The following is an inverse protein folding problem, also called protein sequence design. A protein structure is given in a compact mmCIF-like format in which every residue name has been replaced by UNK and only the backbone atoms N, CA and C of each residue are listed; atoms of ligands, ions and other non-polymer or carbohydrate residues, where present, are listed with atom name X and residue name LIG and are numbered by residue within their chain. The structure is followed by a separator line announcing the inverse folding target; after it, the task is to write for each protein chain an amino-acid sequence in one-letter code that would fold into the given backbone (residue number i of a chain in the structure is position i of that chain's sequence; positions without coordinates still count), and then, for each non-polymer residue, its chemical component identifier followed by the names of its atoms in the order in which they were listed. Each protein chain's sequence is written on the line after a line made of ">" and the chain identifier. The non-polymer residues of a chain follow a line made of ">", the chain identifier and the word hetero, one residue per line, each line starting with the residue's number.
data_IF_726802601500
#
_entry.id   IF_726802601500
#
_cell.length_a   1.000
_cell.length_b   1.000
_cell.length_c   1.000
_cell.angle_alpha   90.00
_cell.angle_beta   90.00
_cell.angle_gamma   90.00
#
_symmetry.space_group_name_H-M   'P 1'
#
loop_
_entity.id
_entity.type
_entity.pdbx_description
1 polymer ?
#
# COMPACT_ATOMS: atom_id res chain seq x y z
N UNK A 1 22.65 -9.35 -2.89
CA UNK A 1 21.13 -9.26 -2.23
C UNK A 1 20.37 -10.26 -3.13
N UNK A 2 20.15 -11.46 -2.48
CA UNK A 2 19.38 -12.28 -3.43
C UNK A 2 17.58 -11.20 -3.66
N UNK A 3 17.15 -11.86 -4.85
CA UNK A 3 16.17 -11.32 -4.82
C UNK A 3 15.35 -11.86 -4.12
N UNK A 4 13.72 -11.18 -3.76
CA UNK A 4 12.43 -11.22 -3.12
C UNK A 4 11.96 -12.80 -4.03
N UNK A 5 11.62 -13.91 -2.85
CA UNK A 5 11.09 -15.20 -3.61
C UNK A 5 9.34 -14.72 -3.75
N UNK A 6 8.55 -15.09 -4.72
CA UNK A 6 7.27 -14.08 -4.58
C UNK A 6 6.07 -15.60 -4.87
N UNK A 7 7.08 -16.83 -4.62
CA UNK A 7 6.47 -18.11 -4.92
C UNK A 7 5.34 -18.15 -3.67
N UNK A 8 4.01 -18.33 -3.45
CA UNK A 8 2.92 -18.35 -2.18
C UNK A 8 2.39 -17.24 -2.01
N UNK A 9 2.84 -15.69 -2.56
CA UNK A 9 2.25 -15.03 -2.41
C UNK A 9 0.87 -14.28 -2.60
N UNK A 10 -0.24 -13.95 -2.25
CA UNK A 10 -1.33 -13.09 -3.06
C UNK A 10 -1.35 -12.10 -2.81
N UNK A 11 -1.51 -11.42 -3.76
CA UNK A 11 -1.65 -10.12 -4.08
C UNK A 11 -3.00 -9.25 -4.81
N UNK A 12 -3.35 -8.49 -3.90
CA UNK A 12 -4.82 -8.36 -4.66
C UNK A 12 -5.19 -6.84 -4.73
N UNK A 13 -6.16 -6.80 -5.57
CA UNK A 13 -6.58 -5.24 -6.40
C UNK A 13 -5.36 -5.17 -7.87
N UNK A 14 -5.80 -5.75 -8.49
CA UNK A 14 -5.16 -5.55 -9.75
C UNK A 14 -5.65 -4.08 -10.40
N UNK A 15 -6.45 -3.94 -10.27
CA UNK A 15 -7.47 -2.77 -10.75
C UNK A 15 -7.43 -1.57 -10.01
N UNK A 16 -6.78 -1.57 -9.08
CA UNK A 16 -6.51 -0.52 -7.78
C UNK A 16 -5.55 0.10 -7.84
N UNK A 17 -5.54 1.52 -7.44
CA UNK A 17 -4.17 2.53 -8.03
C UNK A 17 -3.86 2.39 -6.83
N UNK A 18 -3.44 1.94 -5.59
CA UNK A 18 -2.92 1.01 -4.33
C UNK A 18 -1.93 0.35 -4.57
N UNK A 19 -2.11 -0.85 -5.60
CA UNK A 19 -1.48 -1.87 -6.30
C UNK A 19 -0.81 -0.99 -7.77
N UNK A 20 -0.85 -0.62 -8.14
CA UNK A 20 0.10 0.41 -9.35
C UNK A 20 1.36 1.01 -8.47
N UNK A 21 0.56 1.80 -7.08
CA UNK A 21 2.05 2.47 -6.65
C UNK A 21 2.60 1.38 -5.86
N UNK A 22 2.34 0.26 -5.27
CA UNK A 22 3.33 -1.19 -4.63
C UNK A 22 4.16 -1.46 -6.20
N UNK A 23 3.39 -1.87 -7.24
CA UNK A 23 4.64 -2.70 -8.45
C UNK A 23 5.41 -1.34 -8.66
N UNK A 24 4.98 -0.20 -8.48
CA UNK A 24 6.06 1.33 -9.19
C UNK A 24 7.12 1.48 -7.96
N UNK A 25 6.80 1.13 -6.82
CA UNK A 25 7.86 0.89 -5.63
C UNK A 25 8.58 -0.13 -5.67
N UNK A 26 8.37 -1.13 -5.96
CA UNK A 26 8.70 -2.40 -6.46
C UNK A 26 10.20 -2.21 -7.50
N UNK A 27 9.10 -1.60 -8.45
CA UNK A 27 10.37 -1.30 -10.02
C UNK A 27 11.36 -0.09 -9.28
N UNK A 28 11.11 0.61 -8.53
CA UNK A 28 12.17 2.12 -8.47
C UNK A 28 13.17 1.28 -7.36
N UNK A 29 12.45 0.27 -6.53
CA UNK A 29 13.68 0.40 -5.52
C UNK A 29 14.55 -1.35 -5.67
N UNK A 30 13.99 -1.91 -6.64
CA UNK A 30 14.76 -3.61 -6.98
C UNK A 30 14.75 -3.17 -8.64
N UNK A 31 13.95 -2.72 -9.53
CA UNK A 31 14.47 -2.91 -11.22
C UNK A 31 12.64 -3.20 -11.55
N UNK A 32 13.12 -3.36 -13.10
CA UNK A 32 11.84 -3.77 -13.67
C UNK A 32 11.76 -5.11 -13.60
N UNK A 33 12.59 -5.80 -13.64
CA UNK A 33 12.46 -7.25 -13.80
C UNK A 33 12.04 -8.23 -12.71
N UNK A 34 12.28 -6.99 -11.14
CA UNK A 34 11.83 -8.32 -9.94
C UNK A 34 10.52 -7.49 -10.26
N UNK A 35 9.77 -6.35 -10.46
CA UNK A 35 8.11 -5.58 -10.59
C UNK A 35 7.31 -6.52 -11.31
N UNK A 36 7.67 -7.04 -12.62
CA UNK A 36 7.67 -8.38 -13.72
C UNK A 36 7.25 -9.21 -12.50
N UNK A 37 8.12 -9.84 -11.97
CA UNK A 37 8.18 -11.03 -11.83
C UNK A 37 7.21 -11.21 -10.54
N UNK A 38 7.42 -10.12 -9.60
CA UNK A 38 6.24 -9.84 -9.13
C UNK A 38 4.46 -10.21 -9.30
N UNK A 39 4.63 -9.78 -10.61
CA UNK A 39 2.96 -9.77 -11.56
C UNK A 39 2.79 -11.34 -11.65
N UNK A 40 4.21 -11.47 -11.99
CA UNK A 40 4.08 -13.18 -12.68
C UNK A 40 4.00 -14.22 -11.94
N UNK A 41 4.77 -14.31 -10.98
CA UNK A 41 4.54 -15.81 -10.19
C UNK A 41 4.00 -15.13 -8.66
N UNK A 42 3.41 -13.94 -8.62
CA UNK A 42 1.83 -14.17 -7.53
C UNK A 42 0.61 -14.50 -7.90
N UNK A 43 -0.03 -15.04 -7.00
CA UNK A 43 -1.49 -15.08 -7.03
C UNK A 43 -2.39 -13.47 -7.26
N UNK A 44 -2.32 -13.36 -8.49
CA UNK A 44 -3.26 -12.37 -8.66
C UNK A 44 -4.45 -12.33 -8.65
N UNK A 45 -5.21 -11.46 -7.85
CA UNK A 45 -7.06 -11.49 -7.59
C UNK A 45 -7.45 -9.89 -7.35
N UNK A 46 -8.52 -9.63 -7.76
CA UNK A 46 -9.36 -8.83 -8.45
C UNK A 46 -9.48 -7.61 -7.38
N UNK A 47 -9.43 -7.70 -5.94
CA UNK A 47 -9.62 -7.41 -4.40
C UNK A 47 -8.62 -8.00 -3.68
N UNK A 48 -8.32 -6.61 -2.71
CA UNK A 48 -7.45 -7.27 -1.81
C UNK A 48 -7.89 -8.57 -0.20
N UNK A 49 -9.44 -8.31 -0.49
CA UNK A 49 -9.96 -9.35 0.72
C UNK A 49 -9.71 -11.22 -0.42
N UNK A 50 -9.61 -10.82 -1.68
CA UNK A 50 -9.73 -12.24 -1.92
C UNK A 50 -8.09 -12.74 -1.91
N UNK A 51 -6.86 -11.97 -1.68
CA UNK A 51 -5.61 -11.92 -1.49
C UNK A 51 -5.96 -12.62 0.07
N UNK A 52 -6.23 -11.96 0.98
CA UNK A 52 -6.24 -12.17 2.05
C UNK A 52 -7.19 -13.32 2.41
N UNK A 53 -8.68 -13.93 1.76
CA UNK A 53 -8.92 -14.91 1.36
C UNK A 53 -7.80 -16.50 1.16
N UNK A 54 -7.12 -15.99 0.80
CA UNK A 54 -6.58 -16.99 -0.26
C UNK A 54 -5.55 -18.28 0.77
N UNK A 55 -4.67 -16.62 1.85
CA UNK A 55 -3.93 -17.43 2.68
C UNK A 55 -4.92 -18.22 3.27
N UNK A 56 -5.89 -17.39 4.17
CA UNK A 56 -6.60 -18.34 4.81
C UNK A 56 -7.43 -19.81 4.62
N UNK A 57 -7.03 -20.06 3.25
CA UNK A 57 -7.53 -20.86 2.65
C UNK A 57 -6.63 -22.03 2.19
N UNK A 58 -5.48 -21.88 2.67
CA UNK A 58 -3.68 -22.29 2.12
C UNK A 58 -4.11 -22.53 0.67
N UNK A 59 -4.29 -21.17 -0.07
CA UNK A 59 -4.19 -21.56 -1.52
C UNK A 59 -2.83 -20.42 -1.61
N UNK A 60 -2.49 -19.54 -0.69
CA UNK A 60 -1.54 -18.61 -0.42
C UNK A 60 -0.48 -19.02 0.83
N UNK A 61 0.63 -18.42 0.82
CA UNK A 61 1.30 -18.73 1.92
C UNK A 61 1.35 -17.10 2.83
N UNK A 62 1.43 -16.03 2.07
CA UNK A 62 1.14 -14.83 2.26
C UNK A 62 0.49 -13.93 1.21
N UNK A 63 0.29 -13.01 1.87
CA UNK A 63 -0.87 -12.03 1.23
C UNK A 63 -0.22 -10.75 1.64
N UNK A 64 -0.03 -9.99 0.00
CA UNK A 64 0.11 -8.39 0.33
C UNK A 64 -1.18 -7.95 0.51
N UNK A 65 -1.48 -7.05 1.14
CA UNK A 65 -2.79 -6.14 1.70
C UNK A 65 -2.63 -4.83 2.30
N UNK A 66 -4.03 -4.16 2.17
CA UNK A 66 -3.47 -2.88 2.85
C UNK A 66 -3.63 -3.26 4.67
N UNK A 67 -3.00 -2.03 5.42
CA UNK A 67 -2.93 -2.54 7.01
C UNK A 67 -4.27 -2.66 7.63
N UNK A 68 -5.41 -2.06 7.40
CA UNK A 68 -6.95 -2.57 7.50
C UNK A 68 -6.86 -3.86 7.85
N UNK A 69 -6.05 -4.39 7.27
CA UNK A 69 -6.66 -6.13 7.40
C UNK A 69 -6.24 -6.44 8.81
N UNK A 70 -5.25 -5.93 8.99
CA UNK A 70 -4.90 -6.82 10.74
C UNK A 70 -5.50 -6.57 11.63
N UNK A 71 -6.90 -5.56 11.44
CA UNK A 71 -8.07 -5.72 12.59
C UNK A 71 -8.88 -7.48 11.77
N UNK A 72 -8.37 -7.96 10.56
CA UNK A 72 -9.02 -9.39 10.13
C UNK A 72 -8.27 -10.13 10.32
N UNK A 73 -6.86 -10.24 10.84
CA UNK A 73 -6.27 -11.14 11.47
C UNK A 73 -6.55 -11.68 12.67
N UNK A 74 -6.25 -13.12 13.07
CA UNK A 74 -6.82 -13.81 14.35
C UNK A 74 -5.66 -14.14 15.15
N UNK A 75 -4.60 -13.58 14.58
CA UNK A 75 -3.61 -13.66 15.92
C UNK A 75 -3.16 -15.43 15.83
N UNK A 76 -3.19 -15.86 15.39
CA UNK A 76 -3.14 -17.87 15.30
C UNK A 76 -3.22 -18.23 13.88
N UNK A 77 -4.09 -17.74 12.77
CA UNK A 77 -3.81 -18.64 11.98
C UNK A 77 -3.13 -17.26 11.22
N UNK A 78 -3.69 -16.38 10.76
CA UNK A 78 -3.01 -15.24 10.21
C UNK A 78 -2.89 -14.14 10.79
N UNK A 79 -1.79 -13.37 10.85
CA UNK A 79 -1.02 -11.82 11.41
C UNK A 79 -0.49 -11.39 10.33
N UNK A 80 -0.71 -10.21 10.78
CA UNK A 80 0.10 -9.06 10.15
C UNK A 80 1.76 -8.87 10.21
N UNK A 81 2.07 -8.62 9.24
CA UNK A 81 3.81 -8.71 9.59
C UNK A 81 4.39 -7.23 8.41
N UNK A 82 4.67 -6.35 9.16
CA UNK A 82 5.34 -5.27 7.87
C UNK A 82 6.53 -6.29 8.01
N UNK A 83 7.04 -5.64 6.32
CA UNK A 83 8.34 -6.44 5.69
C UNK A 83 9.79 -5.66 6.16
N UNK A 84 10.10 -6.13 6.61
CA UNK A 84 11.58 -5.67 7.21
C UNK A 84 12.26 -4.62 6.04
N UNK A 85 11.40 -4.19 4.78
CA UNK A 85 11.96 -3.65 3.81
C UNK A 85 11.01 -1.71 3.89
N UNK A 86 10.07 -2.14 4.51
CA UNK A 86 9.41 -0.94 5.13
C UNK A 86 8.39 -1.65 3.91
N UNK A 87 6.87 -0.83 4.76
CA UNK A 87 5.60 -0.82 4.37
C UNK A 87 5.56 -0.02 2.92
N UNK A 88 4.28 -0.11 2.08
CA UNK A 88 4.18 0.71 0.78
C UNK A 88 3.46 1.60 1.26
N UNK A 89 3.72 3.23 1.04
CA UNK A 89 2.94 3.75 1.94
C UNK A 89 1.86 4.73 0.51
N UNK A 90 0.93 4.86 0.31
CA UNK A 90 -0.42 4.96 -0.48
C UNK A 90 -0.54 6.44 0.08
N UNK A 91 0.17 7.38 -0.65
CA UNK A 91 -0.92 8.43 -0.12
C UNK A 91 -2.12 8.98 -0.96
N UNK A 92 -2.67 9.56 0.27
CA UNK A 92 -4.07 9.96 -0.13
C UNK A 92 -4.02 11.67 -0.29
N UNK A 93 -4.99 12.73 -1.01
CA UNK A 93 -5.03 13.55 -1.26
C UNK A 93 -6.24 14.58 -0.74
N UNK A 94 -6.30 15.54 -0.17
CA UNK A 94 -7.36 16.68 0.28
C UNK A 94 -7.71 17.46 -1.60
N UNK A 95 -8.50 17.28 -1.85
CA UNK A 95 -8.29 18.05 -3.51
C UNK A 95 -9.31 19.27 -3.21
N UNK A 96 -9.47 20.45 -3.27
CA UNK A 96 -10.58 21.10 -3.42
C UNK A 96 -10.89 21.43 -5.24
N UNK A 97 -11.96 22.22 -5.40
CA UNK A 97 -12.31 22.85 -6.74
C UNK A 97 -11.61 24.19 -6.67
N UNK A 98 -11.06 24.81 -7.50
CA UNK A 98 -10.83 26.15 -7.47
C UNK A 98 -11.82 27.06 -7.11
N UNK A 99 -13.36 26.93 -7.44
CA UNK A 99 -14.31 28.27 -7.37
C UNK A 99 -14.78 27.42 -5.29
N UNK A 100 -13.51 27.11 -4.70
CA UNK A 100 -13.82 26.94 -3.04
C UNK A 100 -12.87 27.54 -2.72
N UNK A 101 -13.52 28.99 -1.79
CA UNK A 101 -12.56 30.01 -1.02
C UNK A 101 -11.67 28.74 -0.15
N UNK A 102 -10.51 29.40 -0.35
CA UNK A 102 -9.00 29.14 0.58
C UNK A 102 -9.45 28.32 2.09
N UNK A 103 -10.11 29.58 2.34
CA UNK A 103 -10.78 29.54 4.14
C UNK A 103 -11.43 28.32 4.08
N UNK A 104 -12.38 28.22 3.35
CA UNK A 104 -12.98 26.98 3.67
C UNK A 104 -12.39 25.78 3.24
N UNK A 105 -11.35 25.20 2.83
CA UNK A 105 -10.82 24.44 2.06
C UNK A 105 -9.79 24.20 2.96
N UNK A 106 -9.28 25.23 3.53
CA UNK A 106 -8.23 24.75 5.09
C UNK A 106 -8.96 24.20 6.19
N UNK A 107 -10.23 24.84 6.65
CA UNK A 107 -11.21 24.15 7.67
C UNK A 107 -11.54 22.81 7.53
N UNK A 108 -11.50 22.28 6.52
CA UNK A 108 -12.21 20.73 5.98
C UNK A 108 -10.90 20.01 6.07
N UNK A 109 -9.67 20.69 5.61
CA UNK A 109 -8.54 19.84 5.49
C UNK A 109 -7.93 19.78 6.80
N UNK A 110 -7.96 21.43 7.49
CA UNK A 110 -7.90 20.45 9.46
C UNK A 110 -8.33 20.07 10.03
N UNK A 111 -9.40 19.69 9.58
CA UNK A 111 -10.88 18.82 10.20
C UNK A 111 -10.49 17.28 10.01
N UNK A 112 -10.48 17.07 8.96
CA UNK A 112 -9.98 15.91 8.78
C UNK A 112 -8.24 15.29 8.88
N UNK A 113 -7.35 16.32 9.53
CA UNK A 113 -6.17 15.99 9.93
C UNK A 113 -6.37 16.31 11.15
N UNK A 114 -7.64 16.50 12.08
CA UNK A 114 -7.60 16.91 13.20
C UNK A 114 -6.97 15.21 14.11
N UNK A 115 -6.36 15.22 15.06
CA UNK A 115 -5.96 14.55 15.71
C UNK A 115 -7.06 13.51 16.39
N UNK A 116 -8.13 13.92 16.76
CA UNK A 116 -9.36 12.98 17.02
C UNK A 116 -9.95 11.95 15.77
N UNK A 117 -9.58 12.59 14.14
CA UNK A 117 -10.21 11.95 13.32
C UNK A 117 -8.71 10.93 12.91
N UNK A 118 -7.43 11.30 13.20
CA UNK A 118 -6.16 10.22 12.58
C UNK A 118 -6.09 9.30 13.62
N UNK A 119 -6.48 9.58 14.89
CA UNK A 119 -6.72 8.61 15.98
C UNK A 119 -7.77 7.73 15.65
N UNK A 120 -8.85 8.09 15.38
CA UNK A 120 -10.02 7.30 14.68
C UNK A 120 -9.54 6.12 13.39
N UNK A 121 -8.84 6.77 12.27
CA UNK A 121 -8.59 6.02 11.41
C UNK A 121 -7.31 4.79 12.53
N UNK A 122 -6.51 5.36 12.80
CA UNK A 122 -5.62 4.61 13.56
C UNK A 122 -5.91 3.23 13.93
N UNK A 123 -7.14 3.72 14.80
CA UNK A 123 -7.76 2.56 15.33
C UNK A 123 -8.55 1.63 14.58
N UNK A 124 -8.86 1.94 13.36
CA UNK A 124 -9.15 1.35 12.23
C UNK A 124 -8.01 0.62 11.36
N UNK A 125 -6.90 0.67 11.62
CA UNK A 125 -6.01 0.09 11.13
C UNK A 125 -5.22 0.52 10.01
N UNK A 126 -5.49 2.04 9.64
CA UNK A 126 -5.19 2.59 8.81
C UNK A 126 -4.07 3.40 9.53
N UNK A 127 -2.63 3.00 8.55
CA UNK A 127 -1.57 3.59 8.59
C UNK A 127 -1.85 5.64 8.13
N UNK A 128 -1.61 6.11 9.22
CA UNK A 128 -1.64 7.95 9.12
C UNK A 128 -0.38 8.02 9.42
N UNK A 129 0.26 8.44 8.36
CA UNK A 129 1.59 9.18 8.10
C UNK A 129 1.66 10.91 8.00
N UNK A 130 1.07 11.30 9.15
CA UNK A 130 1.43 12.77 9.74
C UNK A 130 2.51 12.85 10.60
N UNK A 131 2.82 14.30 10.96
CA UNK A 131 3.79 14.67 11.93
C UNK A 131 3.74 14.47 13.49
N UNK A 132 2.28 14.55 13.41
CA UNK A 132 1.89 14.39 15.08
C UNK A 132 1.48 13.12 15.44
N UNK A 133 1.23 12.27 14.06
CA UNK A 133 0.78 10.71 14.34
C UNK A 133 1.49 9.38 14.34
N UNK A 134 2.93 9.38 14.89
CA UNK A 134 4.01 8.28 14.41
C UNK A 134 4.03 6.63 15.13
N UNK A 135 2.70 6.90 16.13
CA UNK A 135 2.52 5.34 16.66
C UNK A 135 1.37 4.80 15.62
N UNK A 136 1.68 3.79 15.53
CA UNK A 136 0.97 2.71 15.03
C UNK A 136 0.21 2.13 16.37
N UNK A 137 -0.83 1.50 16.27
CA UNK A 137 -1.40 0.97 17.36
C UNK A 137 -1.06 -0.36 17.76
N UNK A 138 -0.11 -1.09 16.58
CA UNK A 138 0.45 -2.29 16.42
C UNK A 138 1.87 -1.78 17.12
N UNK A 139 2.70 -0.83 17.54
CA UNK A 139 3.69 -0.31 17.64
C UNK A 139 4.81 -0.32 16.65
N UNK A 140 4.60 -0.62 15.68
CA UNK A 140 5.23 -0.92 14.30
C UNK A 140 5.98 0.67 13.66
N UNK A 141 7.11 0.84 13.52
CA UNK A 141 8.09 1.86 13.22
C UNK A 141 7.76 2.18 12.05
N UNK A 142 7.20 3.24 11.10
CA UNK A 142 7.33 3.98 10.01
C UNK A 142 8.28 4.50 9.61
N UNK A 143 9.38 4.16 10.49
CA UNK A 143 10.98 4.63 9.82
C UNK A 143 11.14 4.68 8.33
N UNK A 144 10.55 3.34 7.75
CA UNK A 144 11.29 3.08 6.46
C UNK A 144 10.43 2.79 5.55
N UNK A 145 9.18 3.85 5.43
CA UNK A 145 8.23 3.84 5.00
C UNK A 145 8.85 4.11 3.10
N UNK A 146 8.07 2.50 2.03
CA UNK A 146 8.70 3.16 0.81
C UNK A 146 7.67 3.75 0.22
N UNK A 147 7.86 4.72 -0.75
CA UNK A 147 7.30 5.66 -1.25
C UNK A 147 7.63 5.45 -3.07
N UNK A 148 7.50 5.92 -4.03
CA UNK A 148 8.24 5.91 -5.32
C UNK A 148 8.23 7.30 -5.34
N UNK A 149 9.48 7.86 -5.78
CA UNK A 149 9.97 9.44 -5.51
C UNK A 149 9.37 10.17 -6.69
N UNK A 150 9.17 11.08 -6.31
CA UNK A 150 8.36 12.25 -7.46
C UNK A 150 9.55 12.52 -8.71
N UNK A 151 10.61 12.00 -8.36
CA UNK A 151 11.78 12.11 -9.36
C UNK A 151 11.55 11.05 -10.03
N UNK A 152 11.51 9.95 -9.35
CA UNK A 152 11.28 8.64 -10.28
C UNK A 152 10.39 8.49 -11.21
N UNK A 153 8.86 8.70 -10.68
CA UNK A 153 8.06 8.86 -11.45
C UNK A 153 7.72 9.80 -12.53
N UNK A 154 8.70 10.99 -12.03
CA UNK A 154 8.30 11.76 -13.64
C UNK A 154 9.19 11.02 -14.65
N UNK A 155 10.42 10.48 -14.48
CA UNK A 155 11.11 9.63 -15.65
C UNK A 155 10.16 8.28 -16.18
N UNK A 156 9.46 7.97 -15.12
CA UNK A 156 8.72 6.76 -15.63
C UNK A 156 7.75 6.66 -16.85
N UNK A 157 7.74 6.08 -17.56
CA UNK A 157 7.30 6.32 -19.25
C UNK A 157 6.14 5.38 -18.87
N UNK A 158 5.27 6.22 -18.82
CA UNK A 158 3.36 5.60 -19.00
C UNK A 158 3.14 4.26 -19.61
N UNK A 159 4.13 4.31 -20.87
CA UNK A 159 3.61 3.05 -21.61
C UNK A 159 4.45 1.70 -21.30
N UNK A 160 5.46 2.19 -20.84
CA UNK A 160 6.40 1.27 -20.38
C UNK A 160 5.79 0.57 -18.70
N UNK A 161 5.21 1.20 -18.28
CA UNK A 161 4.60 0.77 -17.08
C UNK A 161 3.09 -0.08 -17.30
N UNK A 162 2.60 0.62 -18.33
CA UNK A 162 1.40 -0.11 -18.84
C UNK A 162 1.78 -1.85 -19.60
N UNK A 163 2.46 -1.84 -20.30
CA UNK A 163 3.08 -2.63 -21.33
C UNK A 163 3.30 -3.58 -20.15
N UNK A 164 4.26 -3.85 -19.11
CA UNK A 164 4.64 -4.45 -18.10
C UNK A 164 3.14 -4.74 -17.25
N UNK A 165 2.65 -3.93 -16.73
CA UNK A 165 1.26 -4.10 -15.60
C UNK A 165 0.19 -5.02 -16.58
N UNK A 166 -0.42 -4.25 -17.65
CA UNK A 166 -1.10 -5.36 -18.62
C UNK A 166 -0.24 -6.58 -19.41
N UNK A 167 0.89 -6.92 -18.82
CA UNK A 167 1.02 -8.37 -19.72
C UNK A 167 0.36 -9.66 -19.11
N UNK A 168 -0.29 -9.49 -18.32
CA UNK A 168 -1.25 -10.67 -18.19
C UNK A 168 -2.84 -10.43 -18.80
#
# INVERSE_FOLDING_TARGET
>A
TALPDWHGLAFGGINNSAVKTVVKTVWEQWGQAVAAQLLETSLVTDMPIGAFQAVRQGQANTALVPSLYALRADGRETFLRVPHEGPVLIPSYFCARTSVPEWAAHRVAESILSRKLCDFYASNGDLIVYPACTELHSGQETEHALCPSAEWLGQLSREDFYQLYCAK
#
